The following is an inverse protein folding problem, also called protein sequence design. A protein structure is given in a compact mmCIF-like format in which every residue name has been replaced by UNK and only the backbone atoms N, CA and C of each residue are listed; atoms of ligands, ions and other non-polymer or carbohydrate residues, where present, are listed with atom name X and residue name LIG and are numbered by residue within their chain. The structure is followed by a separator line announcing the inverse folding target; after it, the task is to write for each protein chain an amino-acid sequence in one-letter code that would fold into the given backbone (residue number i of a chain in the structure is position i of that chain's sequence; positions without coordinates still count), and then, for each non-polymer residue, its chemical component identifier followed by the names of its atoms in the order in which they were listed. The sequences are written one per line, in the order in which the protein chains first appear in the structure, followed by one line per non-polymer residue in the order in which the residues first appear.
data_IF_155325407879
#
_entry.id   IF_155325407879
#
_cell.length_a   1.000
_cell.length_b   1.000
_cell.length_c   1.000
_cell.angle_alpha   90.00
_cell.angle_beta   90.00
_cell.angle_gamma   90.00
#
_symmetry.space_group_name_H-M   'P 1'
#
loop_
_entity.id
_entity.type
_entity.pdbx_description
1 polymer ?
#
# COMPACT_ATOMS: atom_id res chain seq x y z
N UNK A 1 15.15 -17.11 0.14
CA UNK A 1 15.79 -16.81 -1.22
C UNK A 1 16.99 -16.29 -1.08
N UNK A 2 17.68 -16.27 -2.37
CA UNK A 2 19.13 -15.67 -2.79
C UNK A 2 18.92 -14.46 -3.26
N UNK A 3 19.42 -13.76 -2.34
CA UNK A 3 19.85 -12.21 -2.63
C UNK A 3 21.21 -12.09 -3.61
N UNK A 4 21.10 -11.35 -4.41
CA UNK A 4 22.12 -10.58 -5.44
C UNK A 4 22.11 -8.85 -5.14
N UNK A 5 22.86 -8.79 -5.71
CA UNK A 5 23.72 -7.10 -5.65
C UNK A 5 23.67 -6.49 -6.66
N UNK A 6 22.64 -5.70 -6.53
CA UNK A 6 22.54 -4.58 -7.92
C UNK A 6 23.09 -3.30 -7.78
N UNK A 7 23.30 -2.89 -8.27
CA UNK A 7 23.98 -1.06 -8.24
C UNK A 7 23.02 -0.26 -8.99
N UNK A 8 22.14 0.91 -8.40
CA UNK A 8 21.34 1.49 -9.21
C UNK A 8 21.98 2.69 -8.10
N UNK A 9 21.59 4.19 -9.28
CA UNK A 9 21.73 5.35 -8.58
C UNK A 9 20.91 6.32 -8.23
N UNK A 10 21.13 7.01 -6.91
CA UNK A 10 19.57 7.64 -6.92
C UNK A 10 20.31 8.85 -6.06
N UNK A 11 19.55 10.11 -6.24
CA UNK A 11 19.83 11.20 -5.66
C UNK A 11 20.74 10.77 -4.48
N UNK A 12 21.54 11.81 -3.99
CA UNK A 12 22.14 11.88 -2.67
C UNK A 12 21.47 11.63 -1.42
N UNK A 13 20.70 13.44 -1.67
CA UNK A 13 19.78 13.83 -0.66
C UNK A 13 18.79 12.92 -0.50
N UNK A 14 17.97 12.31 -1.08
CA UNK A 14 16.67 10.91 -0.70
C UNK A 14 17.70 10.18 -0.07
N UNK A 15 18.96 9.22 -0.42
CA UNK A 15 19.32 8.03 0.04
C UNK A 15 19.94 8.57 2.00
N UNK A 16 20.29 9.96 1.77
CA UNK A 16 20.93 10.00 3.23
C UNK A 16 19.54 10.50 3.89
N UNK A 17 18.37 10.93 3.30
CA UNK A 17 17.14 11.37 4.34
C UNK A 17 16.48 9.60 4.55
N UNK A 18 16.67 9.16 3.98
CA UNK A 18 16.17 7.87 4.32
C UNK A 18 16.87 6.60 5.00
N UNK A 19 18.07 7.11 4.84
CA UNK A 19 19.34 6.45 6.09
C UNK A 19 19.28 6.97 7.48
N UNK A 20 18.89 8.66 7.51
CA UNK A 20 18.61 9.14 8.83
C UNK A 20 17.42 8.37 9.59
N UNK A 21 16.40 7.99 8.41
CA UNK A 21 14.75 7.73 9.25
C UNK A 21 14.87 6.48 9.75
N UNK A 22 15.58 5.48 9.08
CA UNK A 22 15.41 3.92 8.63
C UNK A 22 16.91 3.56 9.97
N UNK A 23 17.82 4.19 10.02
CA UNK A 23 18.96 4.05 10.34
C UNK A 23 19.88 2.70 10.14
N UNK A 24 20.85 2.49 10.92
CA UNK A 24 22.13 1.89 10.44
C UNK A 24 21.76 0.59 10.16
N UNK A 25 22.31 0.03 8.57
CA UNK A 25 21.62 -1.38 8.56
C UNK A 25 20.13 -1.79 7.74
N UNK A 26 19.44 -1.00 8.44
CA UNK A 26 18.09 -0.79 7.50
C UNK A 26 17.53 -0.43 6.04
N UNK A 27 18.31 0.45 5.05
CA UNK A 27 18.10 1.26 4.22
C UNK A 27 18.14 -0.29 3.11
N UNK A 28 18.85 -1.50 2.98
CA UNK A 28 18.75 -2.11 2.40
C UNK A 28 17.08 -3.21 2.40
N UNK A 29 16.89 -3.01 3.14
CA UNK A 29 15.52 -4.00 3.74
C UNK A 29 14.32 -2.56 3.27
N UNK A 30 14.38 -1.21 3.97
CA UNK A 30 13.59 -0.49 3.07
C UNK A 30 13.60 -0.78 1.64
N UNK A 31 14.74 -0.07 0.65
CA UNK A 31 14.76 -0.45 -0.63
C UNK A 31 13.95 -2.04 -1.13
N UNK A 32 14.19 -2.72 -0.11
CA UNK A 32 13.62 -3.47 -0.69
C UNK A 32 12.23 -4.01 -0.82
N UNK A 33 11.57 -3.21 0.29
CA UNK A 33 9.55 -3.46 0.70
C UNK A 33 9.70 -2.09 0.03
N UNK A 34 10.01 -1.22 -0.48
CA UNK A 34 9.71 0.19 -1.57
C UNK A 34 9.71 -0.45 -2.85
N UNK A 35 10.54 -0.99 -3.19
CA UNK A 35 10.10 -1.96 -4.59
C UNK A 35 9.25 -3.17 -5.09
N UNK A 36 9.42 -3.78 -3.67
CA UNK A 36 8.19 -4.61 -3.56
C UNK A 36 6.34 -4.47 -3.49
N UNK A 37 6.78 -2.77 -2.83
CA UNK A 37 5.32 -2.39 -2.51
C UNK A 37 4.79 -2.08 -4.23
N UNK A 38 5.68 -1.03 -4.66
CA UNK A 38 6.19 -0.50 -5.92
C UNK A 38 5.36 -1.21 -7.37
N UNK A 39 6.09 -2.73 -7.45
CA UNK A 39 5.39 -3.24 -8.06
C UNK A 39 4.20 -3.85 -7.91
N UNK A 40 3.80 -4.16 -6.86
CA UNK A 40 2.13 -4.24 -6.05
C UNK A 40 1.70 -3.32 -6.88
N UNK A 41 1.87 -1.95 -6.75
CA UNK A 41 0.96 -0.84 -7.36
C UNK A 41 0.92 -0.61 -8.53
N UNK A 42 1.93 -1.26 -8.98
CA UNK A 42 2.16 -1.18 -10.84
C UNK A 42 1.26 -2.40 -11.13
N UNK A 43 1.24 -3.60 -10.95
CA UNK A 43 0.45 -4.67 -11.10
C UNK A 43 -1.20 -4.08 -11.46
N UNK A 44 -1.42 -3.35 -9.76
CA UNK A 44 -2.78 -3.37 -9.61
C UNK A 44 -3.13 -1.77 -10.38
N UNK A 45 -2.82 -0.82 -11.00
CA UNK A 45 -2.20 0.33 -11.53
C UNK A 45 -2.64 -0.67 -13.13
N UNK A 46 -2.17 -1.71 -13.54
CA UNK A 46 -2.50 -2.44 -15.06
C UNK A 46 -3.60 -3.12 -14.90
N UNK A 47 -3.88 -3.81 -13.35
CA UNK A 47 -5.81 -4.46 -13.50
C UNK A 47 -6.67 -3.23 -13.82
N UNK A 48 -6.36 -2.32 -12.89
CA UNK A 48 -7.09 -0.87 -13.29
C UNK A 48 -7.94 -0.35 -14.62
N UNK A 49 -6.16 -0.51 -15.01
CA UNK A 49 -6.27 0.11 -16.95
C UNK A 49 -7.01 -0.75 -18.15
N UNK A 50 -6.96 -2.33 -17.67
CA UNK A 50 -7.82 -3.21 -18.35
C UNK A 50 -9.38 -2.86 -18.43
N UNK A 51 -9.61 -2.79 -16.59
CA UNK A 51 -11.00 -2.65 -16.69
C UNK A 51 -11.91 -1.60 -16.89
N UNK A 52 -10.94 0.29 -16.88
CA UNK A 52 -11.10 0.67 -17.77
C UNK A 52 -11.31 0.98 -19.35
N UNK A 53 -10.42 0.23 -20.02
CA UNK A 53 -10.74 -0.07 -21.41
C UNK A 53 -11.91 -0.82 -21.61
N UNK A 54 -12.26 -2.08 -21.04
CA UNK A 54 -13.24 -2.86 -21.16
C UNK A 54 -14.45 -2.30 -20.88
N UNK A 55 -14.82 -1.42 -19.75
CA UNK A 55 -15.78 -1.11 -19.55
C UNK A 55 -16.12 0.80 -19.19
N UNK A 56 -15.12 1.55 -20.21
CA UNK A 56 -15.34 2.42 -20.07
C UNK A 56 -14.93 3.45 -18.92
N UNK A 57 -14.79 5.01 -19.13
CA UNK A 57 -14.87 5.89 -17.80
C UNK A 57 -15.77 5.47 -16.67
N UNK A 58 -15.13 5.62 -15.59
CA UNK A 58 -16.64 5.59 -14.54
C UNK A 58 -17.28 6.54 -14.14
N UNK A 59 -18.50 6.77 -13.84
CA UNK A 59 -19.90 7.80 -14.35
C UNK A 59 -19.60 8.11 -12.89
N UNK A 60 -20.00 9.29 -12.39
CA UNK A 60 -20.06 10.16 -11.55
C UNK A 60 -20.95 9.38 -10.40
N UNK A 61 -21.83 8.58 -10.34
CA UNK A 61 -22.83 7.87 -9.65
C UNK A 61 -22.17 6.74 -9.35
N UNK A 62 -21.34 5.91 -10.10
CA UNK A 62 -20.93 4.91 -9.61
C UNK A 62 -19.23 5.06 -9.19
N UNK A 63 -18.68 6.09 -8.84
CA UNK A 63 -17.49 6.72 -8.23
C UNK A 63 -18.28 6.80 -6.48
N UNK A 64 -19.49 7.69 -6.92
CA UNK A 64 -20.49 7.95 -5.63
C UNK A 64 -20.83 6.74 -4.93
N UNK A 65 -21.05 5.63 -5.72
CA UNK A 65 -21.80 4.22 -4.77
C UNK A 65 -20.37 3.29 -4.30
N UNK A 66 -19.27 3.70 -4.72
CA UNK A 66 -17.99 2.94 -4.61
C UNK A 66 -17.90 3.87 -3.07
N UNK A 67 -17.72 4.71 -3.60
CA UNK A 67 -17.49 5.42 -1.92
C UNK A 67 -18.21 5.37 -0.38
N UNK A 68 -19.31 4.80 -1.34
CA UNK A 68 -20.24 4.64 0.30
C UNK A 68 -20.06 3.49 0.60
N UNK A 69 -19.94 2.68 -0.40
CA UNK A 69 -19.94 0.97 0.21
C UNK A 69 -17.86 0.78 0.69
N UNK A 70 -17.38 1.95 0.53
CA UNK A 70 -15.84 1.78 1.08
C UNK A 70 -15.96 1.96 2.73
N UNK A 71 -16.75 3.06 2.60
CA UNK A 71 -17.24 4.01 4.25
C UNK A 71 -17.51 2.72 4.88
N UNK A 72 -18.68 1.39 4.29
CA UNK A 72 -19.61 0.97 5.06
C UNK A 72 -18.36 -0.44 5.26
N UNK A 73 -17.54 -0.92 4.47
CA UNK A 73 -16.50 -1.69 4.54
C UNK A 73 -15.80 -1.14 5.97
N UNK A 74 -15.26 -0.23 5.78
CA UNK A 74 -14.34 0.74 6.90
C UNK A 74 -15.35 0.31 8.39
N UNK A 75 -16.30 1.27 8.51
CA UNK A 75 -17.02 0.83 9.68
C UNK A 75 -17.19 -0.02 10.31
N UNK A 76 -17.44 -1.27 9.57
CA UNK A 76 -17.54 -2.87 9.52
C UNK A 76 -16.29 -3.55 10.22
N UNK A 77 -14.59 -3.21 9.59
CA UNK A 77 -13.81 -3.03 10.23
C UNK A 77 -13.06 -2.86 11.85
N UNK A 78 -13.57 -1.35 11.88
CA UNK A 78 -13.82 -0.36 12.99
C UNK A 78 -14.13 -1.06 13.80
N UNK A 79 -15.63 -1.43 13.97
CA UNK A 79 -16.46 -2.00 14.96
C UNK A 79 -16.38 -3.48 15.45
N UNK A 80 -15.38 -4.37 14.13
CA UNK A 80 -14.89 -5.70 14.70
C UNK A 80 -13.37 -5.55 15.21
N UNK A 81 -12.32 -4.62 15.26
CA UNK A 81 -11.27 -4.16 15.71
C UNK A 81 -12.11 -3.84 17.35
N UNK A 82 -13.08 -2.74 17.17
CA UNK A 82 -13.22 -2.40 18.89
C UNK A 82 -13.54 -3.51 19.75
N UNK A 83 -14.62 -4.20 18.56
CA UNK A 83 -14.79 -5.78 19.51
C UNK A 83 -14.20 -6.78 19.96
N UNK A 84 -13.24 -6.82 19.29
CA UNK A 84 -11.70 -7.98 19.83
C UNK A 84 -10.76 -7.19 21.19
N UNK A 85 -10.68 -5.57 20.75
CA UNK A 85 -10.23 -4.97 22.27
C UNK A 85 -11.12 -5.18 23.61
N UNK A 86 -12.22 -5.42 23.29
CA UNK A 86 -13.24 -5.29 24.16
C UNK A 86 -13.28 -6.66 24.85
N UNK A 87 -12.83 -7.47 23.87
CA UNK A 87 -12.88 -8.77 24.46
C UNK A 87 -11.56 -9.20 25.04
N UNK A 88 -10.40 -8.92 25.18
CA UNK A 88 -9.29 -8.73 25.11
C UNK A 88 -8.76 -8.61 26.92
N UNK A 89 -10.05 -6.99 26.79
CA UNK A 89 -9.49 -6.36 28.03
C UNK A 89 -10.37 -6.82 29.10
N UNK A 90 -11.33 -8.06 28.90
CA UNK A 90 -12.40 -8.57 29.88
C UNK A 90 -12.18 -9.59 29.89
N UNK A 91 -10.36 -10.18 29.98
CA UNK A 91 -9.65 -11.55 30.46
C UNK A 91 -8.59 -11.30 31.13
#
# INVERSE_FOLDING_TARGET
MATKKYTVTLPEELAEEIRGEVGPGAFSAYVTRAIERQREHDRLGELVARLLEEGGPLTEEEEAAADREMREIERWFEARESGHRRQADAA
#
